data_IF_355016455638
#
_entry.id   IF_355016455638
#
_cell.length_a   1.000
_cell.length_b   1.000
_cell.length_c   1.000
_cell.angle_alpha   90.00
_cell.angle_beta   90.00
_cell.angle_gamma   90.00
#
_symmetry.space_group_name_H-M   'P 1'
#
loop_
_entity.id
_entity.type
_entity.pdbx_description
1 polymer ?
#
# COMPACT_ATOMS: atom_id res chain seq x y z
N UNK A 1 21.57 -12.15 -21.20
CA UNK A 1 21.02 -11.20 -20.17
C UNK A 1 20.71 -10.01 -20.62
N UNK A 2 19.58 -9.56 -20.26
CA UNK A 2 19.02 -7.99 -20.38
C UNK A 2 19.30 -7.07 -19.41
N UNK A 3 19.86 -7.70 -18.44
CA UNK A 3 19.69 -6.59 -17.05
C UNK A 3 21.11 -6.56 -16.73
N UNK A 4 22.72 -6.89 -17.02
CA UNK A 4 23.84 -6.74 -16.75
C UNK A 4 24.63 -5.67 -17.20
N UNK A 5 23.72 -4.85 -18.48
CA UNK A 5 24.56 -3.79 -18.89
C UNK A 5 23.78 -2.48 -19.15
N UNK A 6 22.80 -2.50 -17.92
CA UNK A 6 22.27 -1.05 -17.83
C UNK A 6 22.35 -0.44 -16.73
N UNK A 7 23.39 0.61 -16.94
CA UNK A 7 24.11 1.84 -15.69
C UNK A 7 22.56 2.72 -15.54
N UNK A 8 22.58 2.98 -14.06
CA UNK A 8 23.79 2.93 -12.79
C UNK A 8 24.15 1.66 -12.21
N UNK A 9 25.13 0.88 -12.08
CA UNK A 9 25.40 -0.46 -11.32
C UNK A 9 25.41 0.24 -9.64
N UNK A 10 24.66 1.24 -9.81
CA UNK A 10 24.77 1.90 -8.08
C UNK A 10 23.59 0.87 -6.95
N UNK A 11 24.78 0.75 -5.96
CA UNK A 11 24.19 -0.61 -5.26
C UNK A 11 23.01 0.48 -4.07
N UNK A 12 22.22 0.21 -4.35
CA UNK A 12 20.60 1.17 -3.97
C UNK A 12 20.49 0.43 -2.41
N UNK A 13 21.40 -0.51 -2.01
CA UNK A 13 20.81 -0.74 -0.39
C UNK A 13 21.71 0.36 0.28
N UNK A 14 22.22 1.37 -0.33
CA UNK A 14 22.93 2.40 0.60
C UNK A 14 20.94 3.04 0.87
N UNK A 15 20.19 3.27 0.24
CA UNK A 15 19.38 3.96 0.48
C UNK A 15 18.44 3.06 1.36
N UNK A 16 18.74 1.96 1.95
CA UNK A 16 17.55 0.91 2.76
C UNK A 16 17.57 1.68 4.15
N UNK A 17 18.40 2.56 4.76
CA UNK A 17 18.60 2.51 6.13
C UNK A 17 17.41 3.71 6.73
N UNK A 18 16.60 4.12 6.05
CA UNK A 18 15.91 5.40 6.97
C UNK A 18 14.31 5.89 6.03
N UNK A 19 14.19 5.06 4.76
CA UNK A 19 12.73 5.53 4.26
C UNK A 19 12.56 3.80 3.48
N UNK A 20 10.86 3.82 4.03
CA UNK A 20 10.23 2.74 3.47
C UNK A 20 9.91 3.45 1.72
N UNK A 21 10.74 2.39 1.21
CA UNK A 21 10.32 3.25 -0.51
C UNK A 21 9.59 1.75 -1.16
N UNK A 22 8.72 2.19 -2.10
CA UNK A 22 7.99 1.17 -2.81
C UNK A 22 8.93 -0.12 -3.08
N UNK A 23 10.73 0.04 -3.15
CA UNK A 23 11.09 -0.94 -3.96
C UNK A 23 12.12 -1.66 -3.35
N UNK A 24 11.63 -1.42 -1.37
CA UNK A 24 12.31 -1.74 -0.57
C UNK A 24 12.83 -3.61 -0.72
N UNK A 25 13.75 -3.78 -0.34
CA UNK A 25 13.71 -5.49 -0.41
C UNK A 25 12.67 -6.54 1.10
N UNK A 26 12.66 -5.90 2.06
CA UNK A 26 11.86 -6.45 3.12
C UNK A 26 10.32 -5.76 2.74
N UNK A 27 9.85 -4.86 2.95
CA UNK A 27 8.19 -4.29 3.35
C UNK A 27 8.71 -3.25 1.82
N UNK A 28 7.46 -3.54 1.21
CA UNK A 28 7.22 -2.37 0.17
C UNK A 28 6.50 -0.93 1.02
N UNK A 29 7.28 -0.05 0.40
CA UNK A 29 7.01 1.38 0.94
C UNK A 29 5.81 1.94 0.17
N UNK A 30 4.91 2.94 1.38
CA UNK A 30 3.96 3.37 0.68
C UNK A 30 3.89 4.76 -0.08
N UNK A 31 4.44 5.00 -0.97
CA UNK A 31 4.24 6.04 -2.35
C UNK A 31 5.39 6.79 -2.81
N UNK A 32 6.53 6.47 -2.52
CA UNK A 32 7.64 7.13 -2.97
C UNK A 32 8.67 6.14 -3.58
N UNK A 33 9.33 6.26 -4.94
CA UNK A 33 10.80 5.82 -5.48
C UNK A 33 11.56 6.50 -4.99
N UNK A 34 12.54 5.59 -4.21
CA UNK A 34 14.32 6.13 -3.84
C UNK A 34 15.12 7.06 -5.34
N UNK A 35 15.92 7.65 -4.95
CA UNK A 35 16.44 8.13 -6.32
C UNK A 35 17.55 6.99 -7.26
N UNK A 36 17.69 6.21 -6.46
CA UNK A 36 17.97 5.13 -7.13
C UNK A 36 17.27 3.79 -8.06
N UNK A 37 16.20 4.22 -7.22
CA UNK A 37 15.09 3.19 -8.06
C UNK A 37 14.80 4.03 -9.75
N UNK A 38 14.55 5.49 -9.12
CA UNK A 38 14.48 6.68 -10.28
C UNK A 38 15.33 6.85 -11.58
N UNK A 39 16.64 6.60 -10.97
CA UNK A 39 17.67 6.50 -12.04
C UNK A 39 17.62 5.17 -13.03
N UNK A 40 17.30 4.20 -12.06
CA UNK A 40 16.93 3.10 -12.83
C UNK A 40 15.88 2.99 -13.86
N UNK A 41 14.69 3.53 -13.63
CA UNK A 41 14.33 3.52 -14.64
C UNK A 41 14.31 4.59 -15.42
N UNK A 42 14.59 5.23 -15.84
CA UNK A 42 14.91 6.46 -16.44
C UNK A 42 16.02 5.84 -17.20
N UNK A 43 16.67 4.88 -17.36
CA UNK A 43 17.81 4.36 -17.83
C UNK A 43 17.58 3.57 -18.21
N UNK A 44 16.62 2.61 -17.97
CA UNK A 44 15.47 1.56 -18.76
C UNK A 44 14.93 1.84 -19.93
N UNK A 45 14.16 3.03 -19.77
CA UNK A 45 12.99 3.86 -20.50
C UNK A 45 13.65 4.01 -21.28
N UNK A 46 15.06 4.93 -21.34
CA UNK A 46 15.77 5.74 -22.36
C UNK A 46 16.78 4.34 -23.16
N UNK A 47 16.23 3.33 -22.92
CA UNK A 47 16.64 2.24 -24.13
C UNK A 47 15.77 1.75 -24.87
N UNK A 48 14.70 2.37 -24.80
CA UNK A 48 13.23 1.58 -25.63
C UNK A 48 13.06 2.71 -26.96
N UNK A 49 12.83 2.26 -27.69
CA UNK A 49 11.62 2.87 -28.92
C UNK A 49 11.01 3.66 -28.28
N UNK A 50 10.53 5.15 -29.32
CA UNK A 50 9.64 6.02 -28.90
C UNK A 50 8.52 4.50 -29.28
N UNK A 51 7.97 4.06 -30.49
CA UNK A 51 7.32 3.13 -30.46
C UNK A 51 6.22 2.04 -29.48
N UNK A 52 7.54 1.82 -28.02
CA UNK A 52 6.81 1.13 -27.48
C UNK A 52 5.86 1.53 -26.17
N UNK A 53 6.09 3.33 -26.55
CA UNK A 53 5.12 4.81 -25.46
C UNK A 53 3.93 5.15 -26.75
N UNK A 54 4.16 4.64 -28.04
CA UNK A 54 2.51 5.40 -28.75
C UNK A 54 2.02 4.05 -28.45
N UNK A 55 1.62 3.10 -28.20
CA UNK A 55 0.32 2.22 -27.58
C UNK A 55 -0.41 2.87 -26.96
N UNK A 56 -1.28 3.32 -28.23
CA UNK A 56 -2.97 3.92 -27.82
C UNK A 56 -3.58 2.58 -27.76
N UNK A 57 -4.27 2.50 -26.40
CA UNK A 57 -5.02 1.49 -26.15
C UNK A 57 -6.15 1.59 -26.71
N UNK A 58 -6.99 0.14 -27.36
CA UNK A 58 -7.92 0.27 -27.93
C UNK A 58 -9.38 0.89 -27.46
N UNK A 59 -9.07 0.24 -26.19
CA UNK A 59 -9.75 1.13 -24.92
C UNK A 59 -9.66 1.82 -24.14
N UNK A 60 -10.12 3.08 -23.66
CA UNK A 60 -9.81 3.42 -22.51
C UNK A 60 -10.40 3.16 -21.20
N UNK A 61 -9.81 2.28 -20.57
CA UNK A 61 -10.15 1.56 -19.63
C UNK A 61 -10.18 2.45 -18.38
N UNK A 62 -11.38 3.64 -18.26
CA UNK A 62 -10.66 4.59 -17.54
C UNK A 62 -11.94 4.05 -16.31
N UNK A 63 -11.79 3.70 -15.38
CA UNK A 63 -12.39 3.31 -14.15
C UNK A 63 -12.56 5.16 -13.30
N UNK A 64 -13.80 5.63 -13.25
CA UNK A 64 -14.17 7.16 -12.68
C UNK A 64 -13.65 6.54 -11.40
N UNK A 65 -12.77 7.22 -10.77
CA UNK A 65 -12.21 7.29 -9.77
C UNK A 65 -12.81 7.83 -8.54
N UNK A 66 -14.08 7.44 -7.79
CA UNK A 66 -15.28 8.20 -7.45
C UNK A 66 -14.51 8.39 -6.12
N UNK A 67 -13.88 7.50 -5.16
CA UNK A 67 -13.28 8.07 -3.37
C UNK A 67 -11.92 6.69 -3.40
N UNK A 68 -11.46 7.20 -2.94
CA UNK A 68 -10.06 5.97 -2.15
C UNK A 68 -10.39 4.86 -1.72
N UNK A 69 -9.97 4.08 -1.94
CA UNK A 69 -10.23 2.61 -1.92
C UNK A 69 -10.73 1.91 -0.83
N UNK A 70 -10.34 2.57 0.19
CA UNK A 70 -10.80 2.23 1.40
C UNK A 70 -11.63 3.10 2.37
N UNK A 71 -12.17 3.66 1.63
CA UNK A 71 -13.58 4.48 2.11
C UNK A 71 -14.91 2.95 2.10
N UNK A 72 -14.82 2.67 0.87
CA UNK A 72 -15.81 1.18 0.43
C UNK A 72 -15.15 -0.02 0.55
N UNK A 73 -13.80 -0.35 1.50
CA UNK A 73 -13.04 -1.64 1.09
C UNK A 73 -14.05 -2.69 2.78
N UNK A 74 -14.05 -3.40 2.21
CA UNK A 74 -14.34 -4.54 3.63
C UNK A 74 -12.89 -5.28 3.28
N UNK A 75 -12.39 -5.04 4.87
CA UNK A 75 -11.11 -5.49 5.53
C UNK A 75 -11.19 -6.64 5.94
N UNK A 76 -12.22 -7.91 5.79
CA UNK A 76 -12.83 -9.21 5.86
C UNK A 76 -12.70 -9.45 4.15
N UNK A 77 -13.09 -9.07 3.47
CA UNK A 77 -12.72 -9.35 1.70
C UNK A 77 -11.22 -9.45 1.93
N UNK A 78 -10.30 -8.18 2.26
CA UNK A 78 -8.75 -8.54 1.71
C UNK A 78 -7.98 -9.16 2.81
N UNK A 79 -8.56 -9.72 4.17
CA UNK A 79 -8.14 -10.77 4.90
C UNK A 79 -8.36 -12.42 3.97
N UNK A 80 -9.14 -12.43 3.63
CA UNK A 80 -9.92 -13.36 2.81
C UNK A 80 -8.82 -13.46 1.25
N UNK A 81 -8.55 -12.68 0.47
CA UNK A 81 -7.47 -12.80 -0.62
C UNK A 81 -6.59 -12.93 -0.42
N UNK A 82 -5.81 -12.18 0.22
CA UNK A 82 -4.41 -12.53 1.44
C UNK A 82 -3.96 -13.69 1.82
N UNK A 83 -5.16 -14.01 2.41
CA UNK A 83 -4.45 -15.56 3.57
C UNK A 83 -6.20 -16.38 3.17
N UNK A 84 -5.64 -17.27 1.85
CA UNK A 84 -7.03 -18.26 1.13
C UNK A 84 -7.21 -19.34 2.54
N UNK A 85 -6.14 -20.03 3.37
CA UNK A 85 -5.69 -20.69 3.96
C UNK A 85 -6.22 -20.61 5.61
N UNK A 86 -6.51 -19.71 5.51
CA UNK A 86 -6.80 -19.46 7.15
C UNK A 86 -8.13 -20.18 7.18
N UNK A 87 -8.51 -20.78 8.78
CA UNK A 87 -9.43 -21.34 8.94
C UNK A 87 -10.09 -20.50 9.42
N UNK A 88 -10.63 -19.42 9.56
CA UNK A 88 -11.48 -18.33 10.19
C UNK A 88 -10.52 -17.10 10.06
N UNK A 89 -11.65 -15.91 9.13
CA UNK A 89 -10.99 -14.76 9.31
C UNK A 89 -11.90 -13.72 9.94
N UNK A 90 -10.79 -13.25 11.09
CA UNK A 90 -10.96 -12.36 12.84
C UNK A 90 -10.17 -11.24 11.93
N UNK A 91 -11.31 -9.96 11.35
CA UNK A 91 -10.42 -8.74 11.51
C UNK A 91 -10.30 -8.25 12.97
N UNK A 92 -8.68 -8.14 13.29
CA UNK A 92 -8.45 -7.32 14.27
C UNK A 92 -8.13 -6.05 14.26
N UNK A 93 -8.86 -4.95 14.54
CA UNK A 93 -8.95 -3.33 14.45
C UNK A 93 -8.60 -2.45 15.81
N UNK A 94 -7.56 -3.08 16.24
CA UNK A 94 -7.52 -1.87 17.98
C UNK A 94 -7.21 -0.59 17.27
N UNK A 95 -7.89 0.57 17.79
CA UNK A 95 -7.61 2.01 18.18
C UNK A 95 -6.26 2.54 17.96
N UNK A 96 -5.14 1.75 18.47
CA UNK A 96 -3.73 1.58 18.27
C UNK A 96 -2.86 1.40 17.03
N UNK A 97 -3.72 0.23 16.44
CA UNK A 97 -3.16 -0.04 14.80
C UNK A 97 -3.91 0.71 14.56
N UNK A 98 -5.51 1.32 14.24
CA UNK A 98 -5.99 1.90 13.28
C UNK A 98 -4.93 3.38 13.14
N UNK A 99 -4.85 3.91 14.20
CA UNK A 99 -3.83 5.19 14.11
C UNK A 99 -2.63 4.81 13.62
N UNK A 100 -1.75 4.07 13.36
CA UNK A 100 -0.61 3.45 12.54
C UNK A 100 -1.17 3.08 11.25
N UNK A 101 -2.20 3.19 11.04
CA UNK A 101 -3.08 3.06 9.90
C UNK A 101 -2.63 0.87 9.15
N UNK A 102 -2.81 0.19 10.45
CA UNK A 102 -2.41 -0.99 10.29
C UNK A 102 -3.45 -1.71 10.62
N UNK A 103 -3.52 -2.65 10.33
CA UNK A 103 -4.99 -4.06 10.54
C UNK A 103 -4.40 -5.38 10.99
N UNK A 104 -5.02 -6.45 11.59
CA UNK A 104 -4.97 -7.78 11.49
C UNK A 104 -5.48 -8.04 10.94
N UNK A 105 -4.63 -9.45 10.36
CA UNK A 105 -5.75 -10.52 9.68
C UNK A 105 -5.51 -11.75 10.54
N UNK A 106 -6.71 -12.43 11.60
CA UNK A 106 -6.31 -12.99 12.36
C UNK A 106 -6.95 -14.28 12.35
N UNK A 107 -6.59 -15.76 12.67
CA UNK A 107 -6.94 -17.01 12.52
C UNK A 107 -6.91 -17.97 13.39
N UNK A 108 -7.74 -18.80 13.75
CA UNK A 108 -7.77 -19.39 15.39
C UNK A 108 -6.61 -20.59 14.79
N UNK A 109 -5.81 -21.01 15.62
CA UNK A 109 -4.73 -22.57 15.56
C UNK A 109 -5.94 -23.49 15.28
N UNK A 110 -5.47 -24.62 14.91
CA UNK A 110 -6.63 -26.00 14.79
C UNK A 110 -6.70 -26.24 16.31
N UNK A 111 -5.17 -26.13 16.77
CA UNK A 111 -5.64 -26.84 18.67
C UNK A 111 -5.74 -26.46 19.37
N UNK A 112 -6.77 -25.53 19.53
CA UNK A 112 -7.15 -24.59 20.96
C UNK A 112 -6.48 -24.11 21.78
N UNK A 113 -5.36 -23.33 21.10
CA UNK A 113 -4.42 -22.30 21.26
C UNK A 113 -5.59 -21.00 21.56
N UNK A 114 -5.22 -20.57 23.08
CA UNK A 114 -5.56 -19.01 23.24
C UNK A 114 -5.06 -18.21 22.51
N UNK A 115 -4.12 -18.28 21.51
CA UNK A 115 -3.52 -17.38 20.51
C UNK A 115 -3.69 -17.44 19.32
N UNK A 116 -4.61 -17.00 18.33
CA UNK A 116 -4.69 -16.49 17.38
C UNK A 116 -3.59 -16.75 16.73
N UNK A 117 -3.22 -17.03 15.63
CA UNK A 117 -2.29 -16.24 14.17
C UNK A 117 -2.87 -15.08 14.02
N UNK A 118 -2.06 -14.10 13.77
CA UNK A 118 -2.15 -12.64 13.57
C UNK A 118 -1.28 -12.11 12.29
N UNK A 119 -1.28 -11.87 11.23
CA UNK A 119 -0.73 -11.61 10.29
C UNK A 119 -1.30 -9.87 9.88
N UNK A 120 -0.01 -8.48 10.25
CA UNK A 120 -0.26 -7.40 9.86
C UNK A 120 -0.16 -6.78 8.47
N UNK A 121 -1.48 -6.10 8.39
CA UNK A 121 -1.52 -5.57 6.62
C UNK A 121 -1.57 -3.62 7.15
N UNK A 122 -0.96 -2.83 6.00
CA UNK A 122 -1.54 -1.72 6.01
C UNK A 122 -2.64 -1.69 5.06
N UNK A 123 -3.74 -0.56 6.12
CA UNK A 123 -5.10 -0.15 6.03
C UNK A 123 -5.03 0.66 4.66
N UNK A 124 -5.59 0.35 3.70
CA UNK A 124 -5.67 0.87 2.24
C UNK A 124 -6.12 2.64 2.58
N UNK A 125 -5.53 2.96 1.45
CA UNK A 125 -5.32 4.77 1.50
C UNK A 125 -7.15 4.93 1.78
N UNK A 126 -7.72 6.30 2.80
CA UNK A 126 -9.14 6.54 2.40
C UNK A 126 -9.99 5.34 3.74
N UNK A 127 -9.19 4.45 4.25
CA UNK A 127 -9.80 3.54 5.38
C UNK A 127 -9.90 4.68 6.96
N UNK A 128 -11.34 4.42 7.73
CA UNK A 128 -11.27 5.04 8.49
C UNK A 128 -10.21 4.42 9.85
N UNK A 129 -9.49 5.70 10.44
CA UNK A 129 -8.84 5.36 11.69
C UNK A 129 -9.12 5.88 13.18
N UNK A 130 -9.89 6.42 13.10
CA UNK A 130 -10.67 6.74 14.01
C UNK A 130 -10.82 8.57 14.25
N UNK A 131 -11.81 9.05 14.94
CA UNK A 131 -11.95 10.37 15.09
C UNK A 131 -11.76 10.96 13.82
N UNK A 132 -12.85 10.39 12.90
CA UNK A 132 -13.21 10.67 11.57
C UNK A 132 -12.09 11.20 10.85
N UNK A 133 -10.94 10.65 11.39
CA UNK A 133 -9.69 10.64 10.27
C UNK A 133 -9.78 9.41 9.01
N UNK A 134 -9.04 9.68 8.16
CA UNK A 134 -8.57 8.56 7.12
C UNK A 134 -6.83 8.77 7.16
N UNK A 135 -6.65 7.09 6.77
CA UNK A 135 -5.66 6.85 5.97
C UNK A 135 -4.96 7.56 4.81
N UNK A 136 -3.94 7.80 4.78
CA UNK A 136 -3.29 8.45 3.39
C UNK A 136 -2.18 8.15 3.50
N UNK A 137 -1.22 7.33 2.79
CA UNK A 137 -0.16 7.18 2.53
C UNK A 137 0.61 6.41 3.44
N UNK A 138 -0.07 5.42 4.53
CA UNK A 138 0.31 5.25 5.84
C UNK A 138 0.11 6.11 7.03
N UNK A 139 -0.25 7.28 6.80
CA UNK A 139 -0.43 8.29 7.88
C UNK A 139 -2.15 8.69 8.13
N UNK A 140 -2.42 8.25 9.14
CA UNK A 140 -3.78 8.71 10.35
C UNK A 140 -4.01 9.88 10.37
N UNK A 141 -4.86 11.09 9.35
CA UNK A 141 -5.40 12.84 9.63
C UNK A 141 -6.60 12.50 8.71
N UNK A 142 -6.50 13.98 9.30
CA UNK A 142 -8.18 14.47 8.41
C UNK A 142 -7.84 15.02 7.34
N UNK A 143 -8.56 14.10 5.86
CA UNK A 143 -8.41 13.90 4.65
C UNK A 143 -10.01 13.97 4.70
N UNK A 144 -10.68 14.13 3.35
CA UNK A 144 -11.99 13.76 2.87
C UNK A 144 -11.53 12.04 2.43
N UNK A 145 -13.11 11.97 1.41
CA UNK A 145 -12.39 10.31 0.55
C UNK A 145 -11.78 10.24 -0.61
N UNK A 146 -11.39 11.35 -0.92
CA UNK A 146 -10.26 11.76 -2.17
C UNK A 146 -9.16 11.76 -1.78
N UNK A 147 -9.03 12.00 -0.44
CA UNK A 147 -7.34 11.86 0.41
C UNK A 147 -7.03 13.65 -0.01
N UNK A 148 -7.68 14.33 -0.08
CA UNK A 148 -7.34 16.39 0.28
C UNK A 148 -7.04 16.45 1.46
N UNK A 149 -6.07 17.16 2.42
CA UNK A 149 -6.50 17.64 3.55
C UNK A 149 -7.30 18.02 4.15
N UNK A 150 -7.83 17.84 5.33
CA UNK A 150 -9.13 18.93 5.50
C UNK A 150 -8.64 19.31 7.36
N UNK A 151 -9.42 20.44 7.51
CA UNK A 151 -9.56 20.76 8.80
C UNK A 151 -10.05 19.71 9.62
N UNK A 152 -9.98 19.59 11.03
CA UNK A 152 -10.54 18.87 12.10
C UNK A 152 -12.19 19.15 11.88
N UNK A 153 -13.05 18.73 12.03
CA UNK A 153 -14.88 19.37 11.87
C UNK A 153 -14.76 19.65 13.48
N UNK A 154 -15.09 21.07 13.42
CA UNK A 154 -15.34 21.66 14.95
C UNK A 154 -16.72 20.70 15.52
N UNK A 155 -16.72 20.08 16.47
CA UNK A 155 -17.94 19.60 17.09
C UNK A 155 -19.10 20.97 17.31
N UNK A 156 -19.78 20.58 16.81
CA UNK A 156 -21.08 21.56 17.29
C UNK A 156 -21.47 21.49 18.43
#
# INVERSE_FOLDING_TARGET
MWNECLPPRNNCIKDIKHDHFIMHPSEPGNGKFSNCSKEHMIAFISTLLPSCFELKTKQNCSTEMKELPGVSMNLTKICKLAHPNFLKWNVVHSQERNRKCRFDCCSPLPDYSYYPTCVDHPLPDGADCGDGKRCVKGTCGYYDEYGTPTAPRQSA
#
